data_IF_035834816670
#
_entry.id   IF_035834816670
#
_cell.length_a   1.000
_cell.length_b   1.000
_cell.length_c   1.000
_cell.angle_alpha   90.00
_cell.angle_beta   90.00
_cell.angle_gamma   90.00
#
_symmetry.space_group_name_H-M   'P 1'
#
loop_
_entity.id
_entity.type
_entity.pdbx_description
1 polymer ?
#
# COMPACT_ATOMS: atom_id res chain seq x y z
N UNK A 1 49.87 0.76 -18.48
CA UNK A 1 48.46 1.00 -17.73
C UNK A 1 47.07 1.54 -18.91
N UNK A 2 46.58 0.82 -19.47
CA UNK A 2 45.29 1.13 -20.14
C UNK A 2 43.97 1.09 -18.91
N UNK A 3 43.19 1.97 -19.32
CA UNK A 3 42.02 2.31 -17.88
C UNK A 3 41.09 1.51 -18.82
N UNK A 4 39.94 1.40 -18.07
CA UNK A 4 39.52 0.43 -18.94
C UNK A 4 37.96 1.52 -18.91
N UNK A 5 37.80 2.26 -20.43
CA UNK A 5 36.66 2.65 -20.48
C UNK A 5 34.89 2.37 -19.54
N UNK A 6 34.46 2.75 -19.44
CA UNK A 6 33.33 2.24 -18.45
C UNK A 6 32.55 2.58 -19.53
N UNK A 7 31.68 1.86 -20.26
CA UNK A 7 30.43 2.40 -21.58
C UNK A 7 29.41 2.55 -20.71
N UNK A 8 29.10 3.77 -20.13
CA UNK A 8 27.46 4.07 -19.79
C UNK A 8 26.29 3.60 -20.40
N UNK A 9 25.96 2.44 -19.71
CA UNK A 9 24.52 2.22 -20.89
C UNK A 9 23.14 3.03 -20.64
N UNK A 10 23.44 4.28 -20.85
CA UNK A 10 22.18 5.19 -20.70
C UNK A 10 21.63 4.87 -22.32
N UNK A 11 20.00 4.52 -22.07
CA UNK A 11 19.27 4.10 -23.52
C UNK A 11 19.36 6.12 -23.82
N UNK A 12 19.35 5.56 -25.37
CA UNK A 12 19.11 7.16 -26.02
C UNK A 12 17.93 7.50 -25.39
N UNK A 13 18.26 8.96 -25.61
CA UNK A 13 16.59 9.75 -24.50
C UNK A 13 15.38 9.52 -25.82
N UNK A 14 15.54 9.13 -26.73
CA UNK A 14 14.44 9.26 -28.06
C UNK A 14 14.06 7.28 -28.30
N UNK A 15 15.19 6.50 -27.04
CA UNK A 15 14.47 5.08 -27.17
C UNK A 15 13.32 5.06 -26.27
N UNK A 16 13.69 6.07 -25.35
CA UNK A 16 13.17 6.44 -23.45
C UNK A 16 11.68 6.78 -24.08
N UNK A 17 11.86 7.62 -24.79
CA UNK A 17 10.35 8.16 -25.17
C UNK A 17 9.49 7.26 -25.90
N UNK A 18 9.91 6.93 -26.94
CA UNK A 18 9.25 6.03 -27.74
C UNK A 18 8.90 4.77 -27.01
N UNK A 19 9.79 3.93 -25.68
CA UNK A 19 9.26 3.25 -25.14
C UNK A 19 7.81 3.89 -24.23
N UNK A 20 8.60 4.71 -23.41
CA UNK A 20 7.57 5.49 -22.98
C UNK A 20 5.77 5.81 -23.22
N UNK A 21 6.20 5.90 -24.75
CA UNK A 21 4.48 6.21 -25.46
C UNK A 21 3.97 5.48 -26.08
N UNK A 22 4.15 4.12 -26.39
CA UNK A 22 4.26 2.65 -26.56
C UNK A 22 3.50 1.81 -25.17
N UNK A 23 3.91 1.92 -24.15
CA UNK A 23 3.82 1.59 -22.98
C UNK A 23 2.40 2.39 -22.56
N UNK A 24 1.99 3.75 -22.54
CA UNK A 24 1.23 4.33 -22.64
C UNK A 24 -0.34 4.55 -23.33
N UNK A 25 0.44 3.65 -24.74
CA UNK A 25 -1.22 3.52 -25.87
C UNK A 25 -1.09 2.20 -25.34
N UNK A 26 -0.50 0.75 -24.83
CA UNK A 26 -0.37 -0.24 -24.62
C UNK A 26 -1.65 -0.30 -23.28
N UNK A 27 -1.31 0.93 -22.41
CA UNK A 27 -1.80 0.56 -20.90
C UNK A 27 -3.76 0.85 -20.98
N UNK A 28 -3.48 1.99 -21.90
CA UNK A 28 -4.90 2.43 -22.58
C UNK A 28 -5.58 1.88 -23.71
N UNK A 29 -5.13 0.86 -24.05
CA UNK A 29 -6.54 0.18 -24.92
C UNK A 29 -6.13 -1.43 -24.21
N UNK A 30 -5.44 -1.52 -23.15
CA UNK A 30 -5.91 -2.86 -22.10
C UNK A 30 -6.82 -2.20 -21.48
N UNK A 31 -6.64 -0.98 -20.82
CA UNK A 31 -7.78 -0.30 -19.87
C UNK A 31 -9.31 -0.60 -20.33
N UNK A 32 -9.54 -0.12 -21.80
CA UNK A 32 -10.14 -0.28 -22.31
C UNK A 32 -10.96 -1.72 -22.62
N UNK A 33 -10.36 -2.83 -22.49
CA UNK A 33 -10.46 -3.67 -23.18
C UNK A 33 -11.04 -4.30 -21.61
N UNK A 34 -10.46 -4.00 -20.43
CA UNK A 34 -10.65 -4.39 -19.34
C UNK A 34 -12.05 -4.80 -18.87
N UNK A 35 -12.32 -3.21 -18.58
CA UNK A 35 -13.73 -2.87 -17.68
C UNK A 35 -14.78 -3.62 -18.53
N UNK A 36 -15.16 -3.25 -19.79
CA UNK A 36 -16.09 -4.34 -20.30
C UNK A 36 -16.06 -5.71 -20.20
N UNK A 37 -14.64 -6.52 -20.04
CA UNK A 37 -14.77 -7.59 -19.42
C UNK A 37 -14.84 -8.08 -17.84
N UNK A 38 -14.23 -7.14 -17.08
CA UNK A 38 -14.80 -7.24 -15.61
C UNK A 38 -16.55 -7.11 -15.32
N UNK A 39 -17.28 -6.21 -15.97
CA UNK A 39 -18.53 -5.99 -15.76
C UNK A 39 -19.75 -7.43 -16.43
N UNK A 40 -19.10 -7.80 -17.34
CA UNK A 40 -19.68 -9.11 -18.22
C UNK A 40 -19.40 -10.45 -17.17
N UNK A 41 -18.08 -10.55 -16.31
CA UNK A 41 -18.07 -11.40 -15.81
C UNK A 41 -18.49 -11.39 -14.32
N UNK A 42 -18.85 -10.11 -13.93
CA UNK A 42 -19.80 -9.73 -12.77
C UNK A 42 -21.06 -10.11 -12.66
N UNK A 43 -21.62 -9.29 -14.12
CA UNK A 43 -22.85 -9.97 -14.20
C UNK A 43 -23.23 -11.46 -14.52
N UNK A 44 -22.11 -12.41 -15.09
CA UNK A 44 -21.95 -13.66 -14.92
C UNK A 44 -22.01 -14.20 -13.92
N UNK A 45 -21.31 -14.03 -12.93
CA UNK A 45 -21.10 -14.31 -11.45
C UNK A 45 -22.36 -13.72 -10.81
N UNK A 46 -23.35 -12.77 -10.59
CA UNK A 46 -24.32 -12.63 -10.19
C UNK A 46 -25.72 -13.77 -10.88
N UNK A 47 -26.09 -13.84 -12.10
CA UNK A 47 -26.53 -14.63 -12.48
C UNK A 47 -26.42 -16.11 -12.51
N UNK A 48 -25.03 -16.69 -12.23
CA UNK A 48 -25.00 -17.89 -11.55
C UNK A 48 -25.00 -17.82 -10.32
N UNK A 49 -25.09 -16.85 -9.18
CA UNK A 49 -25.51 -17.15 -8.04
C UNK A 49 -27.08 -17.20 -8.24
N UNK A 50 -28.04 -16.12 -8.33
CA UNK A 50 -29.16 -16.15 -8.94
C UNK A 50 -29.90 -17.59 -8.99
N UNK A 51 -29.62 -18.75 -10.18
CA UNK A 51 -29.06 -19.79 -10.80
C UNK A 51 -29.53 -20.73 -9.86
N UNK A 52 -28.37 -20.96 -8.34
CA UNK A 52 -28.23 -22.02 -7.74
C UNK A 52 -26.95 -22.62 -8.37
N UNK A 53 -26.53 -22.12 -9.14
CA UNK A 53 -25.15 -23.02 -9.51
C UNK A 53 -23.56 -22.61 -8.77
N UNK A 54 -23.65 -22.69 -7.88
CA UNK A 54 -22.25 -22.08 -7.10
C UNK A 54 -21.28 -22.53 -7.33
N UNK A 55 -20.80 -23.94 -8.14
CA UNK A 55 -19.55 -23.86 -8.66
C UNK A 55 -19.34 -23.39 -9.99
N UNK A 56 -20.15 -22.99 -10.89
CA UNK A 56 -20.03 -22.40 -11.60
C UNK A 56 -19.71 -20.78 -11.15
N UNK A 57 -20.31 -20.19 -10.60
CA UNK A 57 -20.38 -18.32 -9.77
C UNK A 57 -18.48 -18.81 -9.48
N UNK A 58 -18.35 -19.84 -8.69
CA UNK A 58 -17.01 -20.45 -8.00
C UNK A 58 -15.84 -19.97 -9.07
N UNK A 59 -16.25 -20.40 -9.83
CA UNK A 59 -15.28 -20.28 -10.99
C UNK A 59 -15.05 -19.14 -11.86
N UNK A 60 -16.24 -18.49 -12.00
CA UNK A 60 -16.57 -16.87 -12.52
C UNK A 60 -15.27 -15.80 -11.86
N UNK A 61 -16.01 -16.45 -10.39
CA UNK A 61 -15.31 -15.31 -9.27
C UNK A 61 -13.24 -15.38 -9.10
N UNK A 62 -12.98 -17.11 -9.52
CA UNK A 62 -12.12 -17.52 -9.33
C UNK A 62 -11.05 -16.40 -10.92
N UNK A 63 -11.76 -16.43 -12.13
CA UNK A 63 -11.55 -15.43 -13.03
C UNK A 63 -11.48 -13.89 -12.42
N UNK A 64 -12.34 -13.42 -12.54
CA UNK A 64 -12.47 -11.91 -11.67
C UNK A 64 -11.66 -11.67 -10.98
N UNK A 65 -10.65 -12.92 -10.16
CA UNK A 65 -9.68 -12.44 -9.41
C UNK A 65 -8.32 -12.38 -9.79
N UNK A 66 -8.60 -13.18 -10.78
CA UNK A 66 -7.57 -14.09 -11.97
C UNK A 66 -6.93 -12.32 -12.77
N UNK A 67 -8.09 -11.99 -13.87
CA UNK A 67 -7.83 -10.72 -14.01
C UNK A 67 -7.83 -9.67 -13.13
N UNK A 68 -8.18 -9.31 -12.14
CA UNK A 68 -7.72 -7.80 -11.16
C UNK A 68 -6.07 -7.86 -11.08
N UNK A 69 -5.52 -9.22 -10.66
CA UNK A 69 -3.97 -9.74 -10.51
C UNK A 69 -3.41 -9.41 -11.54
N UNK A 70 -3.93 -9.59 -12.99
CA UNK A 70 -3.02 -9.72 -14.13
C UNK A 70 -3.50 -7.94 -14.86
N UNK A 71 -4.32 -6.49 -13.99
CA UNK A 71 -4.51 -5.59 -14.42
C UNK A 71 -2.87 -4.73 -14.39
N UNK A 72 -2.46 -4.33 -15.42
CA UNK A 72 -1.25 -3.72 -15.92
C UNK A 72 -1.53 -2.12 -14.95
N UNK A 73 -2.18 -1.67 -14.52
CA UNK A 73 -2.64 -0.44 -14.02
C UNK A 73 -2.73 -0.07 -12.75
N UNK A 74 -2.37 -1.51 -11.58
CA UNK A 74 -1.72 -1.73 -10.60
C UNK A 74 -0.20 -1.03 -10.30
N UNK A 75 0.45 -1.45 -11.58
CA UNK A 75 1.56 -1.14 -11.46
C UNK A 75 2.21 -0.01 -12.45
N UNK A 76 1.68 1.13 -12.90
CA UNK A 76 1.39 1.57 -14.25
C UNK A 76 1.50 2.92 -13.54
N UNK A 77 3.01 3.25 -13.33
CA UNK A 77 2.75 5.45 -12.90
C UNK A 77 2.07 5.42 -11.56
N UNK A 78 2.16 5.14 -10.78
CA UNK A 78 1.85 5.77 -9.61
C UNK A 78 3.77 6.18 -9.24
N UNK A 79 3.32 7.74 -9.80
CA UNK A 79 4.87 8.45 -9.13
C UNK A 79 5.54 7.79 -8.03
N UNK A 80 6.56 7.61 -7.62
CA UNK A 80 8.06 7.19 -6.84
C UNK A 80 6.74 7.88 -5.48
N UNK A 81 6.20 7.52 -4.86
CA UNK A 81 5.35 7.93 -3.40
C UNK A 81 6.18 8.53 -2.94
N UNK A 82 5.98 9.26 -2.90
CA UNK A 82 7.28 10.68 -1.81
C UNK A 82 6.34 10.71 -0.51
N UNK A 83 6.44 9.98 0.19
CA UNK A 83 5.79 10.42 1.87
C UNK A 83 5.94 12.64 1.56
N UNK A 84 5.15 12.99 2.26
CA UNK A 84 4.26 14.14 1.96
C UNK A 84 5.03 15.12 3.34
N UNK A 85 5.71 15.69 3.21
CA UNK A 85 6.52 16.36 4.42
C UNK A 85 5.25 17.11 5.24
N UNK A 86 4.24 16.86 6.58
CA UNK A 86 4.44 17.57 6.87
C UNK A 86 4.85 18.92 7.92
N UNK A 87 4.05 19.71 9.03
CA UNK A 87 4.21 20.57 9.94
C UNK A 87 5.14 19.31 11.11
N UNK A 88 5.93 20.20 11.77
CA UNK A 88 6.92 19.37 12.48
C UNK A 88 7.77 18.26 12.21
N UNK A 89 7.93 17.89 11.00
CA UNK A 89 9.36 16.33 10.43
C UNK A 89 8.05 15.84 10.15
N UNK A 90 6.77 15.70 10.35
CA UNK A 90 6.39 14.47 10.18
C UNK A 90 6.03 14.04 8.80
N UNK A 91 5.88 12.38 8.65
CA UNK A 91 5.55 12.35 6.90
C UNK A 91 4.42 11.45 6.81
N UNK A 92 3.59 12.21 6.03
CA UNK A 92 2.29 11.51 5.87
C UNK A 92 2.18 10.68 4.35
N UNK A 93 2.12 9.34 4.78
CA UNK A 93 1.75 8.46 3.59
C UNK A 93 0.07 7.98 3.62
N UNK A 94 0.04 8.74 1.79
CA UNK A 94 -1.61 8.66 1.51
C UNK A 94 -1.39 7.21 0.79
N UNK A 95 -3.26 7.27 1.18
CA UNK A 95 -3.82 5.32 0.89
C UNK A 95 -3.48 5.17 -1.06
N UNK A 96 -3.63 6.46 -1.85
CA UNK A 96 -3.78 6.82 -2.87
C UNK A 96 -2.05 6.40 -3.81
N UNK A 97 -1.22 6.38 -2.92
CA UNK A 97 0.42 6.35 -3.10
C UNK A 97 0.61 5.11 -2.59
N UNK A 98 0.06 4.60 -1.89
CA UNK A 98 0.53 2.81 -1.88
C UNK A 98 0.38 1.65 -3.00
N UNK A 99 0.86 0.81 -2.95
CA UNK A 99 1.27 -0.38 -3.50
C UNK A 99 0.21 -1.39 -3.07
N UNK A 100 -0.74 -1.93 -3.66
CA UNK A 100 -1.45 -3.13 -3.38
C UNK A 100 -1.37 -4.32 -3.77
N UNK A 101 -1.42 -5.41 -2.36
CA UNK A 101 -1.43 -6.48 -3.05
C UNK A 101 -2.97 -7.54 -1.87
N UNK A 102 -3.46 -8.41 -2.65
CA UNK A 102 -4.04 -9.40 -1.83
C UNK A 102 -5.53 -8.61 -1.69
N UNK A 103 -5.97 -8.52 -0.63
CA UNK A 103 -7.36 -8.11 -0.62
C UNK A 103 -7.74 -6.53 -0.64
N UNK A 104 -6.89 -6.05 -0.42
CA UNK A 104 -6.61 -4.87 -0.22
C UNK A 104 -6.92 -3.55 -1.51
N UNK A 105 -7.75 -3.08 -1.33
CA UNK A 105 -8.54 -2.22 -2.47
C UNK A 105 -8.20 -0.80 -1.88
N UNK A 106 -8.39 0.22 -3.02
CA UNK A 106 -8.45 1.82 -3.05
C UNK A 106 -10.21 1.92 -3.12
N UNK A 107 -10.60 2.57 -2.14
CA UNK A 107 -11.86 2.73 -2.50
C UNK A 107 -11.83 4.26 -3.09
N UNK A 108 -12.21 4.62 -4.25
CA UNK A 108 -12.42 5.98 -4.71
C UNK A 108 -13.29 6.87 -4.08
N UNK A 109 -14.64 6.25 -3.65
CA UNK A 109 -15.47 7.10 -2.97
C UNK A 109 -14.96 7.90 -1.97
N UNK A 110 -14.24 7.58 -0.85
CA UNK A 110 -13.69 7.54 0.65
C UNK A 110 -12.23 7.85 0.28
N UNK A 111 -11.59 7.65 -0.61
CA UNK A 111 -10.25 7.49 -0.41
C UNK A 111 -9.30 7.05 0.55
N UNK A 112 -10.16 6.02 1.24
CA UNK A 112 -9.24 5.16 1.81
C UNK A 112 -9.01 3.92 1.22
N UNK A 113 -8.07 2.94 1.99
CA UNK A 113 -7.71 1.29 1.99
C UNK A 113 -8.56 0.81 2.65
N UNK A 114 -9.46 -0.18 2.02
CA UNK A 114 -10.41 -0.75 2.56
C UNK A 114 -10.32 -2.46 2.15
N UNK A 115 -10.94 -3.53 2.70
CA UNK A 115 -10.58 -4.94 2.46
C UNK A 115 -9.39 -5.45 3.10
N UNK A 116 -9.36 -5.03 4.44
CA UNK A 116 -8.06 -5.62 5.77
C UNK A 116 -9.30 -6.52 5.90
N UNK A 117 -9.00 -7.89 5.11
CA UNK A 117 -9.88 -9.12 6.07
C UNK A 117 -9.62 -10.02 5.79
N UNK A 118 -8.17 -10.55 4.77
CA UNK A 118 -7.73 -12.01 4.51
C UNK A 118 -6.65 -11.84 4.51
N UNK A 119 -5.63 -11.06 3.50
CA UNK A 119 -4.34 -11.75 3.28
C UNK A 119 -4.04 -10.66 2.12
N UNK A 120 -2.69 -9.52 2.46
CA UNK A 120 -2.44 -8.33 1.80
C UNK A 120 -1.25 -7.55 2.41
N UNK A 121 -1.21 -6.44 1.66
CA UNK A 121 0.13 -5.62 2.25
C UNK A 121 -0.49 -4.42 1.32
N UNK A 122 0.10 -2.83 2.19
CA UNK A 122 -0.02 -1.80 1.11
C UNK A 122 1.32 -0.99 1.04
N UNK A 123 2.13 -1.40 0.48
CA UNK A 123 3.57 -0.37 0.79
C UNK A 123 3.57 0.58 -0.03
N UNK A 124 4.24 1.58 0.68
CA UNK A 124 4.83 2.95 -0.01
C UNK A 124 6.24 3.01 -0.15
N UNK A 125 6.88 3.41 -1.07
CA UNK A 125 8.11 3.94 -1.09
C UNK A 125 8.48 5.12 -0.30
N UNK A 126 9.60 5.23 0.03
CA UNK A 126 10.31 5.89 0.95
C UNK A 126 11.83 6.81 0.70
N UNK A 127 11.36 7.64 -0.51
CA UNK A 127 12.67 7.56 -0.88
C UNK A 127 13.66 8.98 -0.41
N UNK A 128 12.99 9.77 0.45
CA UNK A 128 13.37 10.97 1.30
C UNK A 128 12.97 10.63 2.43
N UNK A 129 13.03 10.02 3.26
CA UNK A 129 13.03 9.93 4.43
C UNK A 129 14.44 9.28 5.21
N UNK A 130 14.66 10.52 5.97
CA UNK A 130 16.10 10.45 7.00
C UNK A 130 16.03 9.05 7.77
N UNK A 131 17.15 8.80 8.20
CA UNK A 131 17.24 7.39 8.95
C UNK A 131 17.03 7.91 10.23
N UNK A 132 16.57 6.92 11.06
CA UNK A 132 16.31 7.13 12.31
C UNK A 132 15.02 6.18 13.22
N UNK A 133 14.61 7.00 14.24
CA UNK A 133 13.18 5.92 15.29
C UNK A 133 11.69 6.93 14.58
N UNK A 134 10.92 5.96 14.31
CA UNK A 134 10.09 6.99 13.95
C UNK A 134 8.64 6.21 14.76
N UNK A 135 7.67 7.36 14.85
CA UNK A 135 6.36 6.81 15.84
C UNK A 135 5.39 6.20 14.47
N UNK A 136 4.60 5.35 14.24
CA UNK A 136 3.86 4.77 13.41
C UNK A 136 2.45 5.65 13.82
N UNK A 137 2.00 6.45 13.04
CA UNK A 137 0.26 6.48 13.50
C UNK A 137 -0.34 6.05 12.70
N UNK A 138 -1.61 5.43 12.95
CA UNK A 138 -2.36 4.91 11.66
C UNK A 138 -3.70 6.42 12.26
N UNK A 139 -4.56 6.54 11.10
CA UNK A 139 -5.26 7.25 11.18
C UNK A 139 -7.15 6.17 10.09
N UNK A 140 -7.53 5.77 10.91
CA UNK A 140 -8.43 4.66 10.30
C UNK A 140 -9.59 4.66 10.96
N UNK A 141 -10.59 3.92 9.87
CA UNK A 141 -12.43 4.03 10.69
C UNK A 141 -12.16 2.29 10.87
N UNK A 142 -13.00 1.66 11.19
CA UNK A 142 -13.53 0.53 12.04
C UNK A 142 -14.67 0.33 13.03
N UNK A 143 -15.06 -0.74 12.58
CA UNK A 143 -16.67 -1.46 13.01
C UNK A 143 -15.75 -1.75 14.61
N UNK A 144 -17.42 -2.23 15.32
CA UNK A 144 -17.29 -2.89 16.85
C UNK A 144 -16.44 -4.10 17.13
N UNK A 145 -16.51 -4.85 15.97
CA UNK A 145 -16.19 -6.15 15.65
C UNK A 145 -14.85 -6.42 14.85
N UNK A 146 -14.55 -5.43 14.16
CA UNK A 146 -13.55 -5.13 13.31
C UNK A 146 -12.18 -5.22 14.68
N UNK A 147 -11.16 -5.14 13.94
CA UNK A 147 -9.70 -5.55 14.14
C UNK A 147 -8.65 -6.35 14.04
N UNK A 148 -7.73 -6.68 14.47
CA UNK A 148 -6.34 -7.85 14.21
C UNK A 148 -5.59 -7.47 14.51
N UNK A 149 -4.27 -7.72 14.33
CA UNK A 149 -2.95 -8.25 13.84
C UNK A 149 -2.63 -7.63 12.03
N UNK A 150 -1.06 -6.57 12.70
CA UNK A 150 -0.75 -6.16 11.10
C UNK A 150 0.73 -5.62 11.08
N UNK A 151 1.10 -6.26 10.59
CA UNK A 151 2.87 -6.60 10.62
C UNK A 151 3.14 -5.36 10.15
N UNK A 152 3.98 -3.71 10.43
CA UNK A 152 4.77 -3.06 10.12
C UNK A 152 6.25 -3.03 9.95
N UNK A 153 6.80 -3.04 8.24
CA UNK A 153 7.91 -3.40 8.28
C UNK A 153 8.88 -2.19 7.51
N UNK A 154 10.26 -2.10 7.73
CA UNK A 154 10.65 -1.29 6.80
C UNK A 154 12.23 -1.20 6.92
N UNK A 155 12.54 -1.98 5.78
CA UNK A 155 14.07 -2.20 5.41
C UNK A 155 14.08 -3.81 6.72
N UNK A 156 14.96 -3.88 7.46
CA UNK A 156 14.93 -4.67 8.15
C UNK A 156 14.08 -4.91 9.54
N UNK A 157 13.84 -3.37 10.11
CA UNK A 157 12.47 -3.42 10.97
C UNK A 157 11.23 -4.24 10.49
N UNK A 158 11.08 -4.79 11.68
CA UNK A 158 9.47 -5.03 11.66
C UNK A 158 8.90 -5.07 13.17
N UNK A 159 7.94 -4.96 13.07
CA UNK A 159 6.86 -4.64 14.52
C UNK A 159 5.51 -5.47 13.96
N UNK A 160 4.80 -6.37 15.00
CA UNK A 160 3.58 -6.53 15.03
C UNK A 160 2.63 -5.51 16.03
N UNK A 161 1.57 -5.16 15.39
CA UNK A 161 0.84 -4.52 16.18
C UNK A 161 -0.84 -4.95 16.22
N UNK A 162 -1.26 -4.37 17.24
CA UNK A 162 -2.59 -4.86 17.12
C UNK A 162 -3.35 -3.60 17.40
N UNK A 163 -4.50 -3.43 16.15
CA UNK A 163 -5.71 -2.75 15.87
C UNK A 163 -6.68 -3.09 16.21
N UNK A 164 -6.98 -1.78 17.11
CA UNK A 164 -8.20 -2.40 17.88
C UNK A 164 -9.38 -1.76 17.44
N UNK A 165 -11.01 -2.13 17.06
CA UNK A 165 -12.17 -1.27 16.93
C UNK A 165 -12.68 -0.10 17.09
N UNK A 166 -12.98 0.50 16.29
CA UNK A 166 -13.53 1.87 17.20
C UNK A 166 -14.64 2.09 17.73
N UNK A 167 -15.49 1.14 17.38
CA UNK A 167 -16.91 1.24 17.70
C UNK A 167 -17.82 1.48 17.10
N UNK A 168 -17.99 2.37 15.89
CA UNK A 168 -18.51 2.58 14.80
C UNK A 168 -18.30 2.73 13.61
N UNK A 169 -18.00 2.61 11.94
CA UNK A 169 -17.30 2.82 11.01
C UNK A 169 -17.47 4.26 10.25
N UNK A 170 -18.42 4.88 11.09
CA UNK A 170 -18.36 6.52 10.47
C UNK A 170 -17.39 7.02 11.58
N UNK A 171 -16.79 7.15 12.77
CA UNK A 171 -16.33 7.51 13.13
C UNK A 171 -14.49 7.00 13.11
N UNK A 172 -13.44 8.16 13.00
CA UNK A 172 -12.35 8.58 12.49
C UNK A 172 -11.46 7.91 13.74
N UNK A 173 -10.58 7.12 14.13
CA UNK A 173 -9.59 6.96 15.15
C UNK A 173 -8.05 6.96 14.30
N UNK A 174 -7.65 7.74 15.65
CA UNK A 174 -6.06 8.33 15.08
C UNK A 174 -5.38 7.17 16.50
N UNK A 175 -4.50 6.27 16.06
CA UNK A 175 -3.61 5.31 17.00
C UNK A 175 -2.59 5.43 16.97
N UNK A 176 -1.11 5.54 17.56
CA UNK A 176 -0.47 5.10 17.41
C UNK A 176 0.15 4.00 17.81
N UNK A 177 0.56 3.04 16.53
CA UNK A 177 0.64 1.76 17.38
C UNK A 177 2.43 1.29 17.98
N UNK A 178 3.31 2.26 17.66
CA UNK A 178 4.75 1.81 18.29
C UNK A 178 5.38 2.68 17.39
N UNK A 179 6.87 2.35 17.51
CA UNK A 179 7.95 2.83 16.74
C UNK A 179 8.47 1.61 15.84
N UNK A 180 8.97 2.39 14.97
CA UNK A 180 9.82 1.47 13.36
C UNK A 180 11.06 2.54 13.55
N UNK A 181 12.38 1.51 13.07
CA UNK A 181 13.34 2.32 12.90
C UNK A 181 13.30 2.27 11.31
N UNK A 182 13.84 3.28 10.82
CA UNK A 182 14.24 3.44 9.39
C UNK A 182 15.89 3.41 9.00
N UNK A 183 16.23 2.66 8.36
CA UNK A 183 17.99 2.84 7.93
C UNK A 183 18.28 3.45 6.87
N UNK A 184 19.45 3.89 6.45
CA UNK A 184 19.29 4.48 5.01
C UNK A 184 18.83 3.64 3.38
N UNK A 185 18.79 2.12 3.92
CA UNK A 185 18.71 1.39 2.88
C UNK A 185 17.00 1.10 2.89
N UNK A 186 16.08 1.53 3.90
CA UNK A 186 14.93 1.11 3.60
C UNK A 186 14.13 2.06 3.27
N UNK A 187 14.27 1.78 1.77
CA UNK A 187 13.13 2.11 0.68
C UNK A 187 11.96 1.78 0.44
N UNK A 188 11.26 1.35 1.20
CA UNK A 188 9.77 1.21 1.64
C UNK A 188 8.97 0.64 3.19
N UNK A 189 8.23 1.21 3.18
CA UNK A 189 7.03 0.78 4.73
C UNK A 189 5.96 0.38 3.78
N UNK A 190 5.80 -1.29 4.78
CA UNK A 190 4.87 -2.01 4.43
C UNK A 190 4.23 -2.31 5.43
N UNK A 191 2.86 -2.08 5.24
CA UNK A 191 1.21 -2.59 6.36
C UNK A 191 1.02 -3.59 5.81
N UNK A 192 1.37 -4.82 6.43
CA UNK A 192 0.77 -6.13 6.44
C UNK A 192 -0.13 -7.13 7.22
N UNK A 193 -1.44 -7.77 6.93
CA UNK A 193 -2.41 -8.30 7.49
C UNK A 193 -1.76 -9.27 8.29
N UNK A 194 -1.33 -9.63 9.41
CA UNK A 194 -1.30 -10.95 9.97
C UNK A 194 -2.77 -11.94 10.40
N UNK A 195 -3.52 -11.06 11.22
CA UNK A 195 -4.73 -11.69 11.44
C UNK A 195 -5.70 -10.66 11.26
N UNK A 196 -6.81 -10.70 11.03
CA UNK A 196 -8.46 -9.76 10.92
C UNK A 196 -9.20 -11.01 11.62
N UNK A 197 -10.80 -10.11 12.60
CA UNK A 197 -11.67 -10.06 12.65
C UNK A 197 -12.74 -10.28 11.56
N UNK A 198 -14.12 -10.80 12.44
CA UNK A 198 -14.86 -10.79 11.41
C UNK A 198 -15.19 -9.73 10.33
N UNK A 199 -15.19 -8.72 10.75
CA UNK A 199 -15.10 -7.30 10.19
C UNK A 199 -14.09 -6.96 9.37
N UNK A 200 -13.46 -8.01 9.74
CA UNK A 200 -12.03 -6.89 9.08
C UNK A 200 -11.04 -6.67 9.64
N UNK A 201 -9.95 -5.55 9.77
CA UNK A 201 -9.17 -4.67 10.48
C UNK A 201 -10.14 -3.23 10.84
N UNK A 202 -9.70 -2.62 9.44
CA UNK A 202 -9.64 -1.35 9.38
C UNK A 202 -9.77 -0.90 7.85
N UNK A 203 -10.55 0.53 7.83
CA UNK A 203 -10.74 1.42 6.42
C UNK A 203 -9.52 2.37 6.66
N UNK A 204 -8.13 2.22 6.07
CA UNK A 204 -6.91 2.95 6.14
C UNK A 204 -7.42 4.38 6.03
N UNK A 205 -7.14 5.87 6.38
CA UNK A 205 -7.31 7.05 5.94
C UNK A 205 -5.81 7.28 5.74
N UNK A 206 -5.02 6.94 6.39
CA UNK A 206 -3.74 7.32 6.75
C UNK A 206 -2.49 6.92 7.10
N UNK A 207 -1.09 6.64 7.50
CA UNK A 207 -0.49 5.99 7.84
C UNK A 207 0.65 7.88 8.05
N UNK A 208 1.04 8.32 9.29
CA UNK A 208 1.94 9.41 9.96
C UNK A 208 2.98 8.78 10.29
N UNK A 209 4.49 9.07 9.73
CA UNK A 209 5.79 8.66 10.37
C UNK A 209 6.64 10.26 11.06
N UNK A 210 6.18 10.09 12.66
CA UNK A 210 6.77 11.16 13.51
C UNK A 210 8.01 10.78 13.94
N UNK A 211 9.41 11.83 13.38
CA UNK A 211 10.31 11.49 14.04
C UNK A 211 10.41 11.35 15.39
N UNK A 212 11.30 10.44 16.17
CA UNK A 212 11.27 10.19 17.43
C UNK A 212 12.69 11.32 18.20
N UNK A 213 12.36 12.41 18.49
CA UNK A 213 13.31 13.46 18.71
C UNK A 213 13.98 12.56 19.48
N UNK A 214 15.33 12.89 19.32
CA UNK A 214 16.41 12.26 20.45
C UNK A 214 16.72 13.91 21.27
N UNK A 215 16.18 13.80 22.12
CA UNK A 215 16.25 14.88 23.19
C UNK A 215 17.51 14.79 24.06
N UNK A 216 18.95 15.74 23.21
CA UNK A 216 20.35 15.66 23.54
C UNK A 216 20.71 15.64 24.75
N UNK A 217 19.56 16.18 25.50
CA UNK A 217 20.00 16.48 27.62
C UNK A 217 19.81 14.83 27.91
N UNK A 218 19.41 13.71 27.15
CA UNK A 218 18.98 12.53 27.80
C UNK A 218 20.13 11.83 27.30
N UNK A 219 20.75 11.99 26.74
CA UNK A 219 22.02 11.05 25.99
C UNK A 219 23.21 10.90 27.33
N UNK A 220 23.38 9.56 28.32
CA UNK A 220 24.27 9.47 28.99
C UNK A 220 25.51 9.19 28.23
N UNK A 221 25.83 9.26 27.04
CA UNK A 221 27.20 9.16 26.30
C UNK A 221 27.78 10.70 26.32
N UNK A 222 27.64 11.53 26.69
CA UNK A 222 27.83 13.21 26.44
C UNK A 222 28.44 13.51 28.09
N UNK A 223 28.52 12.85 28.91
CA UNK A 223 29.24 12.94 30.59
C UNK A 223 30.28 12.61 30.17
N UNK A 224 31.56 12.97 29.41
CA UNK A 224 33.28 13.20 30.04
C UNK A 224 33.95 14.12 29.29
#
# INVERSE_FOLDING_TARGET
>A
MLSPFALSRDKPAALQALEDDFKKELSSKIQGLYEPYHDALSRLYDKKLKSGKLEEALAVKKEIERIKRARPDHNAKQNPTTAIAGKDGAFLLLPLNAELTGSILHDKKSGRLIGWDDTGSARWTLDKLPPGSYHVTLNYHSGPFAGGRVQVSAGKSKNIFTVKGSGKWQEKKQTTLGEITLFPASGAFTLSILEARTQGIMELSSVILTPKRINPDQDPAVKE
#
